data_IF_421976780367
#
_entry.id   IF_421976780367
#
_cell.length_a   1.000
_cell.length_b   1.000
_cell.length_c   1.000
_cell.angle_alpha   90.00
_cell.angle_beta   90.00
_cell.angle_gamma   90.00
#
_symmetry.space_group_name_H-M   'P 1'
#
loop_
_entity.id
_entity.type
_entity.pdbx_description
1 polymer ?
#
# COMPACT_ATOMS: atom_id res chain seq x y z
N UNK A 1 -22.45 -16.36 8.53
CA UNK A 1 -21.23 -15.81 8.79
C UNK A 1 -20.76 -14.54 7.53
N UNK A 2 -20.57 -13.23 8.33
CA UNK A 2 -20.59 -12.23 7.46
C UNK A 2 -19.22 -12.21 6.74
N UNK A 3 -19.01 -12.29 5.58
CA UNK A 3 -18.01 -12.06 4.68
C UNK A 3 -17.00 -11.02 5.81
N UNK A 4 -15.91 -11.21 5.95
CA UNK A 4 -14.70 -10.08 6.44
C UNK A 4 -14.12 -9.43 5.04
N UNK A 5 -14.18 -8.11 5.57
CA UNK A 5 -14.02 -7.12 4.19
C UNK A 5 -12.36 -7.28 4.00
N UNK A 6 -12.11 -7.42 2.92
CA UNK A 6 -11.19 -7.44 2.13
C UNK A 6 -10.30 -6.33 2.34
N UNK A 7 -9.04 -5.98 3.17
CA UNK A 7 -8.60 -4.72 2.74
C UNK A 7 -7.48 -4.75 1.64
N UNK A 8 -6.76 -4.07 1.08
CA UNK A 8 -5.50 -3.41 0.57
C UNK A 8 -5.08 -2.51 1.18
N UNK A 9 -3.71 -2.38 1.66
CA UNK A 9 -3.09 -1.37 2.43
C UNK A 9 -1.66 -0.79 1.39
N UNK A 10 -1.88 0.26 1.33
CA UNK A 10 -1.03 0.85 0.47
C UNK A 10 -0.01 1.83 1.40
N UNK A 11 1.45 1.41 0.93
CA UNK A 11 2.19 2.42 1.61
C UNK A 11 3.94 2.77 0.73
N UNK A 12 4.46 3.50 1.30
CA UNK A 12 5.64 4.07 0.82
C UNK A 12 6.73 2.74 1.17
N UNK A 13 7.96 2.75 0.60
CA UNK A 13 9.12 2.03 0.71
C UNK A 13 9.30 1.93 2.16
N UNK A 14 9.28 3.26 3.14
CA UNK A 14 10.28 3.73 4.09
C UNK A 14 9.46 2.58 5.35
N UNK A 15 7.76 2.79 5.10
CA UNK A 15 6.75 1.94 6.05
C UNK A 15 6.72 0.20 5.76
N UNK A 16 6.89 0.11 3.88
CA UNK A 16 7.16 -0.90 4.11
C UNK A 16 8.37 -1.80 4.28
N UNK A 17 9.51 -0.51 4.82
CA UNK A 17 10.69 -1.72 5.50
C UNK A 17 11.91 -1.94 4.35
N UNK A 18 11.42 -1.46 3.21
CA UNK A 18 12.49 -1.58 2.31
C UNK A 18 13.79 -0.35 2.64
N UNK A 19 13.43 0.58 2.91
CA UNK A 19 14.71 1.57 2.69
C UNK A 19 14.07 2.63 2.96
N UNK A 20 14.98 4.13 3.16
CA UNK A 20 14.95 5.36 2.97
C UNK A 20 15.02 5.81 1.68
N UNK A 21 15.21 7.19 1.61
CA UNK A 21 15.50 7.96 0.33
C UNK A 21 16.36 7.18 -0.82
N UNK A 22 17.41 6.40 -0.31
CA UNK A 22 17.99 5.83 -0.69
C UNK A 22 17.33 4.35 -1.84
N UNK A 23 16.40 4.60 -1.39
CA UNK A 23 15.22 3.37 -1.99
C UNK A 23 13.88 4.13 -2.13
N UNK A 24 13.68 5.21 -2.69
CA UNK A 24 12.71 6.16 -3.07
C UNK A 24 11.82 5.31 -4.60
N UNK A 25 12.53 5.29 -5.30
CA UNK A 25 12.62 4.84 -6.63
C UNK A 25 12.33 3.38 -7.27
N UNK A 26 11.87 2.62 -6.05
CA UNK A 26 11.13 1.24 -6.54
C UNK A 26 10.32 1.35 -7.09
N UNK A 27 10.19 0.10 -7.86
CA UNK A 27 8.88 -0.04 -8.49
C UNK A 27 7.78 -0.42 -7.56
N UNK A 28 6.31 -0.35 -8.37
CA UNK A 28 5.40 -1.21 -7.25
C UNK A 28 5.43 -2.83 -6.73
N UNK A 29 5.45 -3.32 -5.50
CA UNK A 29 5.50 -4.13 -4.89
C UNK A 29 4.50 -4.53 -4.43
N UNK A 30 3.91 -5.68 -4.59
CA UNK A 30 2.47 -6.59 -3.63
C UNK A 30 3.36 -7.54 -3.04
N UNK A 31 2.70 -7.79 -1.60
CA UNK A 31 3.21 -8.36 -1.01
C UNK A 31 1.61 -8.98 -0.30
N UNK A 32 1.97 -9.85 -0.23
CA UNK A 32 0.27 -10.94 0.54
C UNK A 32 0.76 -10.93 1.97
N UNK A 33 -0.49 -10.38 2.98
CA UNK A 33 -0.80 -10.40 4.04
C UNK A 33 -0.39 -8.82 4.46
N UNK A 34 -0.45 -8.46 5.86
CA UNK A 34 0.09 -7.16 6.56
C UNK A 34 1.41 -6.83 6.23
N UNK A 35 2.07 -6.04 6.21
CA UNK A 35 3.49 -5.43 5.92
C UNK A 35 3.57 -4.34 7.15
N UNK A 36 4.57 -3.93 7.73
CA UNK A 36 4.76 -2.89 8.52
C UNK A 36 3.57 -2.25 9.60
N UNK A 37 3.36 -0.97 9.21
CA UNK A 37 1.74 -0.55 9.78
C UNK A 37 0.78 -1.66 9.41
N UNK A 38 0.39 -2.23 8.51
CA UNK A 38 -0.34 -2.96 8.12
C UNK A 38 -0.67 -4.23 9.41
N UNK A 39 0.46 -4.42 9.84
CA UNK A 39 0.37 -5.07 11.21
C UNK A 39 -0.68 -4.80 12.17
N UNK A 40 -0.24 -3.55 12.56
CA UNK A 40 -1.03 -2.63 13.54
C UNK A 40 -2.95 -2.52 13.12
N UNK A 41 -2.52 -2.14 11.71
CA UNK A 41 -4.41 -2.02 11.14
C UNK A 41 -4.58 -3.80 11.32
N UNK A 42 -4.01 -4.46 10.71
CA UNK A 42 -5.19 -6.10 10.73
C UNK A 42 -4.92 -6.10 12.36
N UNK A 43 -4.37 -5.90 13.24
CA UNK A 43 -5.11 -6.11 14.82
C UNK A 43 -6.23 -5.19 14.96
N UNK A 44 -6.22 -3.92 14.53
CA UNK A 44 -7.05 -3.02 15.05
C UNK A 44 -8.39 -3.24 14.42
N UNK A 45 -8.50 -3.70 12.99
CA UNK A 45 -9.97 -3.97 12.44
C UNK A 45 -10.34 -5.79 12.81
N UNK A 46 -9.65 -6.05 13.92
CA UNK A 46 -9.98 -7.62 13.88
C UNK A 46 -10.78 -8.66 13.60
N UNK A 47 -12.19 -9.29 14.02
CA UNK A 47 -12.63 -10.29 12.90
C UNK A 47 -13.53 -9.25 11.47
N UNK A 48 -13.42 -7.62 11.37
CA UNK A 48 -14.15 -7.18 11.10
C UNK A 48 -13.62 -7.02 9.34
N UNK A 49 -12.45 -7.32 9.39
CA UNK A 49 -11.64 -7.25 7.89
C UNK A 49 -10.43 -8.15 8.21
N UNK A 50 -10.00 -8.40 6.99
CA UNK A 50 -8.62 -8.82 6.34
C UNK A 50 -7.75 -8.41 5.95
N UNK A 51 -5.98 -7.72 6.15
CA UNK A 51 -5.84 -7.17 5.12
C UNK A 51 -4.91 -8.44 4.60
N UNK A 52 -5.70 -8.27 3.14
CA UNK A 52 -5.21 -9.56 2.31
C UNK A 52 -3.95 -9.32 1.36
N UNK A 53 -3.37 -8.08 1.40
CA UNK A 53 -2.69 -7.67 0.51
C UNK A 53 -1.98 -5.82 0.98
N UNK A 54 -0.62 -6.15 1.18
CA UNK A 54 0.16 -4.68 1.14
C UNK A 54 0.61 -4.10 -0.07
N UNK A 55 -0.14 -3.59 -0.32
CA UNK A 55 1.13 -2.39 -1.87
C UNK A 55 2.13 -1.70 -1.36
N UNK A 56 3.32 -1.62 -1.90
CA UNK A 56 4.56 -0.56 -1.38
C UNK A 56 5.12 -0.20 -2.57
N UNK A 57 4.96 1.25 -2.76
CA UNK A 57 5.53 2.03 -4.00
C UNK A 57 6.87 2.69 -3.16
N UNK A 58 7.85 3.03 -4.34
CA UNK A 58 8.93 4.32 -3.52
C UNK A 58 7.94 5.66 -4.22
N UNK A 59 8.44 6.56 -3.54
CA UNK A 59 7.91 8.00 -3.38
C UNK A 59 7.84 8.35 -4.50
N UNK A 60 9.87 8.69 -4.90
CA UNK A 60 10.25 9.16 -6.12
C UNK A 60 9.29 8.20 -7.56
N UNK A 61 9.40 6.71 -7.40
CA UNK A 61 9.20 6.21 -8.57
C UNK A 61 7.43 6.65 -8.78
N UNK A 62 5.91 6.69 -7.94
CA UNK A 62 5.16 7.23 -8.37
C UNK A 62 4.86 8.49 -8.57
N UNK A 63 5.66 9.42 -8.05
CA UNK A 63 5.70 10.90 -8.29
C UNK A 63 6.42 11.11 -10.18
N UNK A 64 7.34 10.19 -10.09
CA UNK A 64 7.88 10.33 -11.55
C UNK A 64 7.44 9.58 -12.58
N UNK A 65 6.51 8.20 -12.37
CA UNK A 65 6.34 7.39 -13.20
C UNK A 65 4.62 7.21 -12.79
N UNK A 66 4.19 7.83 -13.20
CA UNK A 66 2.36 8.15 -12.40
C UNK A 66 1.66 6.96 -13.01
N UNK A 67 1.52 6.92 -14.44
CA UNK A 67 1.08 6.36 -15.49
C UNK A 67 1.31 4.80 -15.49
N UNK A 68 2.28 4.66 -15.34
CA UNK A 68 3.45 3.05 -14.79
C UNK A 68 2.78 2.57 -13.35
N UNK A 69 2.90 3.19 -12.14
CA UNK A 69 2.87 2.85 -11.24
C UNK A 69 1.27 2.72 -10.70
N UNK A 70 0.36 3.50 -11.89
CA UNK A 70 -1.14 3.56 -11.77
C UNK A 70 -1.70 2.25 -12.29
N UNK A 71 -1.16 2.04 -13.33
CA UNK A 71 -1.23 0.95 -14.31
C UNK A 71 -1.17 -0.73 -13.43
N UNK A 72 -0.01 -0.59 -12.56
CA UNK A 72 0.74 -1.38 -11.74
C UNK A 72 -0.37 -2.00 -10.71
N UNK A 73 -0.61 -0.53 -9.79
CA UNK A 73 -1.59 -0.72 -8.91
C UNK A 73 -2.67 -1.14 -9.06
N UNK A 74 -3.18 -1.01 -10.53
CA UNK A 74 -4.90 -0.75 -10.89
C UNK A 74 -4.73 -2.68 -11.20
N UNK A 75 -3.99 -2.88 -12.41
CA UNK A 75 -3.71 -4.28 -12.52
C UNK A 75 -3.54 -5.24 -10.69
N UNK A 76 -3.37 -5.01 -9.48
CA UNK A 76 -3.05 -5.52 -8.67
C UNK A 76 -4.46 -5.53 -7.98
N UNK A 77 -4.99 -4.13 -8.07
CA UNK A 77 -6.17 -4.44 -7.27
C UNK A 77 -7.57 -4.95 -8.15
N UNK A 78 -7.14 -5.24 -9.69
CA UNK A 78 -8.32 -6.30 -10.39
C UNK A 78 -8.21 -7.25 -9.72
N UNK A 79 -7.13 -7.71 -9.73
CA UNK A 79 -6.42 -9.19 -9.27
C UNK A 79 -6.97 -10.08 -7.91
N UNK A 80 -6.99 -8.76 -6.78
CA UNK A 80 -6.84 -9.12 -5.32
C UNK A 80 -8.36 -8.68 -4.73
N UNK A 81 -9.20 -7.82 -5.81
CA UNK A 81 -10.64 -7.83 -5.83
C UNK A 81 -11.14 -6.87 -4.20
N UNK A 82 -9.79 -6.14 -3.91
CA UNK A 82 -10.52 -6.10 -2.53
C UNK A 82 -11.90 -5.10 -2.49
N UNK A 83 -12.76 -4.90 -0.66
CA UNK A 83 -13.80 -4.18 -0.81
C UNK A 83 -13.05 -3.02 -0.08
N UNK A 84 -11.59 -2.41 0.05
CA UNK A 84 -11.12 -1.29 1.06
C UNK A 84 -10.29 -1.31 0.45
N UNK A 85 -9.66 0.03 0.46
CA UNK A 85 -8.37 0.41 0.08
C UNK A 85 -7.78 1.37 0.68
N UNK A 86 -6.88 0.76 2.05
CA UNK A 86 -6.33 1.99 2.78
C UNK A 86 -5.09 2.46 2.40
N UNK A 87 -4.85 3.95 2.20
CA UNK A 87 -3.47 4.37 1.59
C UNK A 87 -2.98 4.81 3.23
N UNK A 88 -1.71 4.73 3.54
CA UNK A 88 -0.72 5.67 4.33
C UNK A 88 -0.59 4.62 5.77
N UNK A 89 0.23 5.22 6.57
CA UNK A 89 0.29 6.36 6.98
C UNK A 89 1.05 7.40 5.87
N UNK A 90 1.04 8.00 5.91
CA UNK A 90 1.37 9.54 5.35
C UNK A 90 1.72 11.21 6.25
N UNK A 91 2.76 10.62 6.63
CA UNK A 91 3.51 11.42 7.51
C UNK A 91 3.99 12.72 7.07
N UNK A 92 2.98 13.42 6.52
CA UNK A 92 3.29 15.26 5.75
C UNK A 92 5.23 14.78 5.17
N UNK A 93 4.92 14.36 4.31
CA UNK A 93 6.13 13.55 3.70
C UNK A 93 6.54 13.98 2.48
N UNK A 94 6.08 15.75 2.65
CA UNK A 94 6.14 16.27 1.27
C UNK A 94 5.70 16.08 -0.36
N UNK A 95 5.64 14.68 -0.59
CA UNK A 95 5.06 13.54 -1.59
C UNK A 95 4.00 12.97 -1.79
N UNK A 96 3.21 13.15 -1.13
CA UNK A 96 1.61 12.89 -0.90
C UNK A 96 1.09 13.71 -1.31
N UNK A 97 1.69 15.11 -1.90
CA UNK A 97 0.55 16.28 -2.56
C UNK A 97 1.18 16.75 -3.92
N UNK A 98 0.28 15.78 -4.84
CA UNK A 98 0.39 16.16 -6.23
C UNK A 98 0.71 18.16 -6.37
N UNK A 99 1.88 18.03 -6.84
CA UNK A 99 2.15 19.77 -7.31
C UNK A 99 2.06 19.67 -8.97
#
# INVERSE_FOLDING_TARGET
MANKVRVVHYINQFFGGIGGEDKSDIPVQVHHGPVGPGRALQMALGDRAEVVATIICGDDFIAENEDEAGDSIGKALDDLKPDLVLAGPAFDSGRYGLG
#
